data_IF_211672879332
#
_entry.id   IF_211672879332
#
_cell.length_a   1.000
_cell.length_b   1.000
_cell.length_c   1.000
_cell.angle_alpha   90.00
_cell.angle_beta   90.00
_cell.angle_gamma   90.00
#
_symmetry.space_group_name_H-M   'P 1'
#
loop_
_entity.id
_entity.type
_entity.pdbx_description
1 polymer ?
#
# COMPACT_ATOMS: atom_id res chain seq x y z
N UNK A 1 10.90 -1.46 -14.27
CA UNK A 1 10.31 -2.16 -13.24
C UNK A 1 9.64 -3.47 -13.09
N UNK A 2 10.12 -4.20 -12.57
CA UNK A 2 9.51 -5.38 -12.31
C UNK A 2 8.04 -5.31 -12.45
N UNK A 3 7.40 -5.73 -13.48
CA UNK A 3 6.14 -5.20 -13.75
C UNK A 3 5.68 -7.10 -13.43
N UNK A 4 5.11 -7.44 -11.97
CA UNK A 4 4.03 -8.15 -11.50
C UNK A 4 2.81 -8.46 -11.73
N UNK A 5 2.86 -9.25 -13.20
CA UNK A 5 1.55 -9.28 -14.04
C UNK A 5 0.53 -10.24 -13.05
N UNK A 6 -0.35 -9.34 -12.09
CA UNK A 6 -1.82 -10.35 -11.83
C UNK A 6 -2.74 -10.46 -12.68
N UNK A 7 -3.04 -11.73 -12.79
CA UNK A 7 -3.97 -12.23 -13.66
C UNK A 7 -5.77 -11.89 -12.87
N UNK A 8 -6.14 -10.88 -13.40
CA UNK A 8 -7.49 -10.67 -12.76
C UNK A 8 -8.68 -11.28 -13.75
N UNK A 9 -10.00 -11.84 -13.21
CA UNK A 9 -10.40 -11.56 -12.00
C UNK A 9 -9.87 -12.41 -10.70
N UNK A 10 -9.85 -11.87 -9.45
CA UNK A 10 -9.29 -12.24 -8.68
C UNK A 10 -10.34 -13.16 -7.76
N UNK A 11 -10.02 -14.19 -6.88
CA UNK A 11 -11.08 -14.46 -5.83
C UNK A 11 -9.99 -14.39 -4.87
N UNK A 12 -10.77 -13.60 -3.87
CA UNK A 12 -9.77 -13.05 -2.25
C UNK A 12 -9.97 -14.36 -1.09
N UNK A 13 -8.83 -14.99 -1.29
CA UNK A 13 -8.97 -15.60 -0.21
C UNK A 13 -8.44 -15.01 1.24
N UNK A 14 -9.05 -15.21 2.19
CA UNK A 14 -9.19 -14.37 3.67
C UNK A 14 -8.70 -15.92 4.63
N UNK A 15 -8.80 -17.29 4.08
CA UNK A 15 -8.55 -18.03 5.16
C UNK A 15 -9.55 -18.43 6.27
N UNK A 16 -9.12 -18.75 7.50
CA UNK A 16 -10.38 -18.89 8.86
C UNK A 16 -9.71 -17.27 9.75
N UNK A 17 -9.82 -16.29 8.93
CA UNK A 17 -9.66 -14.86 9.66
C UNK A 17 -10.59 -14.37 10.52
N UNK A 18 -10.78 -13.84 11.43
CA UNK A 18 -11.82 -13.44 12.13
C UNK A 18 -11.24 -11.81 12.72
N UNK A 19 -10.24 -11.30 12.40
CA UNK A 19 -10.40 -9.80 13.21
C UNK A 19 -9.98 -8.91 11.94
N UNK A 20 -10.44 -8.03 11.43
CA UNK A 20 -10.45 -7.62 10.33
C UNK A 20 -8.91 -6.61 9.84
N UNK A 21 -7.94 -6.13 10.72
CA UNK A 21 -7.02 -5.97 10.74
C UNK A 21 -5.99 -6.80 9.85
N UNK A 22 -6.07 -8.26 10.00
CA UNK A 22 -5.53 -9.15 9.17
C UNK A 22 -5.76 -9.07 8.00
N UNK A 23 -7.21 -9.11 7.69
CA UNK A 23 -7.59 -9.25 6.08
C UNK A 23 -7.35 -7.62 5.24
N UNK A 24 -6.45 -6.93 5.79
CA UNK A 24 -6.32 -5.74 5.60
C UNK A 24 -6.16 -5.77 3.56
N UNK A 25 -5.41 -7.11 3.17
CA UNK A 25 -4.81 -7.11 2.28
C UNK A 25 -6.05 -7.18 0.90
N UNK A 26 -6.77 -8.44 1.14
CA UNK A 26 -8.35 -8.57 0.71
C UNK A 26 -9.23 -7.34 0.82
N UNK A 27 -9.87 -6.59 1.80
CA UNK A 27 -9.87 -5.54 2.10
C UNK A 27 -9.67 -4.03 1.47
N UNK A 28 -8.69 -4.18 1.13
CA UNK A 28 -7.54 -3.10 -0.06
C UNK A 28 -8.08 -3.29 -1.59
N UNK A 29 -7.80 -4.31 -1.80
CA UNK A 29 -7.87 -4.99 -2.96
C UNK A 29 -10.06 -4.67 -3.43
N UNK A 30 -10.55 -5.34 -2.54
CA UNK A 30 -11.68 -4.91 -2.74
C UNK A 30 -12.65 -3.64 -2.68
N UNK A 31 -11.66 -3.32 -2.12
CA UNK A 31 -11.96 -1.39 -1.96
C UNK A 31 -12.00 -0.38 -3.25
N UNK A 32 -10.20 -0.72 -3.58
CA UNK A 32 -9.75 -0.23 -4.93
C UNK A 32 -9.15 -0.36 -6.26
N UNK A 33 -10.03 -1.72 -6.38
CA UNK A 33 -10.02 -2.47 -7.73
C UNK A 33 -11.27 -3.84 -7.69
N UNK A 34 -12.41 -3.53 -6.96
CA UNK A 34 -13.43 -4.35 -7.02
C UNK A 34 -13.76 -4.75 -8.21
N UNK A 35 -13.51 -3.90 -9.48
CA UNK A 35 -13.47 -4.66 -11.11
C UNK A 35 -12.74 -5.81 -11.14
N UNK A 36 -11.47 -5.61 -10.71
CA UNK A 36 -10.96 -6.96 -10.27
C UNK A 36 -11.41 -8.35 -9.50
N UNK A 37 -12.08 -8.30 -8.98
CA UNK A 37 -12.48 -8.70 -7.21
C UNK A 37 -13.47 -9.53 -8.09
N UNK A 38 -13.78 -10.68 -8.46
CA UNK A 38 -14.91 -11.48 -8.59
C UNK A 38 -15.57 -12.11 -7.47
N UNK A 39 -14.72 -12.18 -6.08
CA UNK A 39 -15.53 -13.00 -5.28
C UNK A 39 -14.47 -12.89 -3.87
N UNK A 40 -14.78 -13.42 -2.77
CA UNK A 40 -14.19 -14.05 -1.81
C UNK A 40 -14.62 -15.65 -1.60
N UNK A 41 -13.38 -16.17 -0.84
CA UNK A 41 -13.09 -17.65 -0.02
C UNK A 41 -12.72 -17.43 1.32
N UNK A 42 -13.50 -17.82 2.30
CA UNK A 42 -13.69 -18.12 3.82
C UNK A 42 -13.40 -19.70 3.83
N UNK A 43 -12.16 -20.33 4.85
CA UNK A 43 -12.30 -21.07 5.46
C UNK A 43 -13.39 -21.66 6.63
N UNK A 44 -13.23 -22.10 7.29
CA UNK A 44 -14.55 -23.25 8.34
C UNK A 44 -14.20 -21.80 9.64
N UNK A 45 -14.73 -21.32 10.55
CA UNK A 45 -14.02 -20.80 11.28
C UNK A 45 -14.20 -18.99 11.14
N UNK A 46 -14.04 -19.00 9.60
CA UNK A 46 -13.75 -17.26 9.47
C UNK A 46 -15.05 -16.15 9.77
N UNK A 47 -15.20 -15.24 10.00
CA UNK A 47 -15.99 -14.51 10.11
C UNK A 47 -15.87 -12.97 9.24
N UNK A 48 -14.99 -13.16 8.28
CA UNK A 48 -14.43 -11.74 7.51
C UNK A 48 -15.39 -11.81 6.60
N UNK A 49 -16.26 -10.97 6.33
CA UNK A 49 -17.07 -10.35 5.05
C UNK A 49 -16.32 -9.20 4.38
N UNK A 50 -16.43 -9.19 2.83
CA UNK A 50 -15.76 -8.23 2.18
C UNK A 50 -17.11 -7.72 1.47
N UNK A 51 -18.04 -8.09 1.57
CA UNK A 51 -19.12 -7.81 0.87
C UNK A 51 -18.99 -8.28 -0.76
N UNK A 52 -18.68 -9.37 -1.00
CA UNK A 52 -18.03 -9.78 -2.19
C UNK A 52 -18.55 -11.27 -2.28
N UNK A 53 -19.22 -12.02 -3.65
CA UNK A 53 -19.82 -13.17 -3.68
C UNK A 53 -19.06 -14.25 -3.10
N UNK A 54 -19.15 -15.11 -1.90
CA UNK A 54 -18.86 -16.20 -1.82
C UNK A 54 -18.87 -17.45 -2.65
N UNK A 55 -17.63 -17.97 -3.03
CA UNK A 55 -16.95 -18.78 -4.17
C UNK A 55 -16.22 -19.80 -3.03
N UNK A 56 -16.38 -21.08 -3.68
CA UNK A 56 -15.14 -22.20 -3.46
C UNK A 56 -14.24 -22.24 -4.54
N UNK A 57 -13.25 -22.71 -4.80
CA UNK A 57 -12.25 -22.74 -5.58
C UNK A 57 -13.25 -23.34 -6.87
N UNK A 58 -13.73 -24.08 -7.35
CA UNK A 58 -14.19 -24.95 -8.63
C UNK A 58 -15.28 -23.67 -8.82
N UNK A 59 -16.36 -22.90 -7.89
CA UNK A 59 -17.03 -22.40 -8.54
C UNK A 59 -16.51 -21.27 -8.93
N UNK A 60 -15.49 -20.56 -8.28
CA UNK A 60 -14.50 -18.99 -8.90
C UNK A 60 -14.02 -19.46 -10.50
N UNK A 61 -13.26 -20.59 -10.35
CA UNK A 61 -12.42 -21.03 -11.65
C UNK A 61 -13.76 -21.52 -12.83
N UNK A 62 -14.95 -21.60 -12.63
CA UNK A 62 -15.88 -21.69 -13.49
C UNK A 62 -16.62 -20.45 -13.77
N UNK A 63 -16.54 -19.52 -12.88
CA UNK A 63 -16.53 -18.55 -13.17
C UNK A 63 -16.00 -17.21 -13.84
N UNK A 64 -14.75 -17.71 -14.18
CA UNK A 64 -13.37 -16.81 -14.80
C UNK A 64 -12.66 -16.70 -14.06
N UNK A 65 -12.15 -16.80 -12.72
CA UNK A 65 -11.21 -16.71 -12.21
C UNK A 65 -9.90 -17.31 -12.56
N UNK A 66 -8.74 -16.29 -12.24
CA UNK A 66 -7.53 -16.43 -13.07
C UNK A 66 -6.42 -16.45 -11.77
N UNK A 67 -6.71 -15.74 -10.91
CA UNK A 67 -5.95 -15.39 -9.78
C UNK A 67 -6.93 -15.97 -8.29
N UNK A 68 -6.14 -16.92 -7.17
CA UNK A 68 -6.33 -16.76 -6.15
C UNK A 68 -5.62 -15.86 -4.98
N UNK A 69 -6.06 -14.92 -4.49
CA UNK A 69 -4.88 -13.85 -3.69
C UNK A 69 -5.14 -14.16 -2.31
N UNK A 70 -4.07 -14.36 -1.77
CA UNK A 70 -3.67 -14.53 -0.27
C UNK A 70 -4.14 -13.12 0.27
N UNK A 71 -5.24 -12.83 0.80
CA UNK A 71 -5.62 -11.45 1.37
C UNK A 71 -5.42 -11.21 2.88
N UNK A 72 -5.25 -12.54 3.57
CA UNK A 72 -4.85 -12.31 4.91
C UNK A 72 -3.45 -12.04 4.92
N UNK A 73 -2.79 -11.55 6.55
CA UNK A 73 -1.66 -11.71 7.24
C UNK A 73 -1.49 -12.59 8.24
N UNK A 74 -1.02 -13.55 8.25
CA UNK A 74 -1.08 -14.45 9.91
C UNK A 74 -0.07 -13.68 10.78
N UNK A 75 -0.37 -13.16 12.26
CA UNK A 75 0.75 -12.83 12.74
C UNK A 75 1.88 -14.18 12.48
N UNK A 76 3.57 -14.02 12.62
CA UNK A 76 4.52 -14.56 12.11
C UNK A 76 5.02 -15.42 10.37
N UNK A 77 4.31 -14.72 9.64
CA UNK A 77 3.90 -14.79 8.43
C UNK A 77 3.93 -16.49 7.35
N UNK A 78 3.48 -16.74 8.17
CA UNK A 78 3.31 -18.11 7.60
C UNK A 78 2.51 -18.97 7.02
N UNK A 79 2.24 -19.60 6.34
CA UNK A 79 1.09 -20.31 5.66
C UNK A 79 1.00 -21.57 6.44
N UNK A 80 -0.73 -21.49 6.95
CA UNK A 80 -1.01 -22.65 7.66
C UNK A 80 -1.49 -23.53 6.74
N UNK A 81 -0.90 -25.03 7.37
CA UNK A 81 -1.43 -26.51 7.46
C UNK A 81 -2.93 -26.41 7.00
N UNK A 82 -3.81 -26.40 7.05
CA UNK A 82 -4.92 -26.48 6.97
C UNK A 82 -5.41 -25.13 5.84
N UNK A 83 -4.24 -24.75 4.54
CA UNK A 83 -4.68 -23.74 3.76
C UNK A 83 -3.97 -24.49 2.49
N UNK A 84 -3.12 -25.99 2.96
CA UNK A 84 -2.44 -26.67 1.57
C UNK A 84 -3.55 -27.49 1.03
N UNK A 85 -4.59 -27.83 1.37
CA UNK A 85 -5.47 -28.20 0.36
C UNK A 85 -6.42 -27.58 -0.74
N UNK A 86 -6.82 -26.20 0.34
CA UNK A 86 -7.66 -25.33 -0.85
C UNK A 86 -6.56 -24.81 -1.69
N UNK A 87 -5.52 -24.11 -1.56
CA UNK A 87 -4.22 -23.73 -2.45
C UNK A 87 -3.66 -24.56 -3.74
N UNK A 88 -3.65 -25.63 -3.18
CA UNK A 88 -3.50 -26.92 -4.12
C UNK A 88 -4.70 -27.20 -5.24
N UNK A 89 -5.45 -27.46 -4.72
CA UNK A 89 -6.70 -27.08 -5.37
C UNK A 89 -6.83 -26.24 -6.61
N UNK A 90 -7.06 -24.53 -5.80
CA UNK A 90 -6.76 -23.52 -6.95
C UNK A 90 -5.57 -23.87 -7.93
N UNK A 91 -4.05 -24.33 -7.87
CA UNK A 91 -3.68 -24.22 -8.82
C UNK A 91 -4.14 -25.71 -9.93
N UNK A 92 -4.50 -26.86 -9.54
CA UNK A 92 -5.08 -27.60 -10.08
C UNK A 92 -6.23 -26.99 -11.29
N UNK A 93 -7.45 -26.03 -10.55
CA UNK A 93 -7.88 -25.75 -10.83
C UNK A 93 -8.07 -24.56 -12.01
N UNK A 94 -6.51 -24.09 -12.04
CA UNK A 94 -5.54 -23.39 -13.09
C UNK A 94 -5.34 -21.95 -12.93
N UNK A 95 -5.63 -21.81 -11.34
CA UNK A 95 -5.38 -20.51 -10.93
C UNK A 95 -4.70 -19.92 -10.34
N UNK A 96 -3.45 -18.69 -10.57
CA UNK A 96 -2.53 -18.38 -9.97
C UNK A 96 -2.55 -18.69 -8.41
N UNK A 97 -1.64 -18.25 -7.67
CA UNK A 97 -1.61 -18.31 -6.34
C UNK A 97 -0.81 -17.03 -6.22
N UNK A 98 -1.39 -15.87 -5.75
CA UNK A 98 -1.21 -14.71 -5.56
C UNK A 98 -0.41 -14.09 -4.08
N UNK A 99 0.44 -14.08 -3.58
CA UNK A 99 1.12 -13.97 -1.67
C UNK A 99 1.95 -12.84 -1.65
N UNK A 100 1.57 -12.01 -0.87
CA UNK A 100 2.87 -11.02 -0.08
C UNK A 100 3.30 -11.52 1.41
N UNK A 101 3.12 -12.66 2.01
CA UNK A 101 3.37 -13.68 2.76
C UNK A 101 4.90 -13.58 3.03
N UNK A 102 5.76 -13.99 4.21
CA UNK A 102 7.12 -13.80 4.70
C UNK A 102 7.64 -15.24 3.76
N UNK A 103 6.65 -16.27 4.29
CA UNK A 103 6.70 -17.59 3.80
C UNK A 103 6.82 -17.80 2.50
N UNK A 104 7.87 -17.37 1.36
CA UNK A 104 7.57 -17.90 -0.31
C UNK A 104 6.96 -19.17 -0.85
N UNK A 105 5.87 -18.94 -1.39
CA UNK A 105 4.96 -20.15 -2.33
C UNK A 105 6.39 -21.17 -2.96
N UNK A 106 7.37 -20.26 -3.28
CA UNK A 106 8.19 -21.29 -4.23
C UNK A 106 9.13 -21.81 -3.43
N UNK A 107 9.27 -21.64 -2.15
CA UNK A 107 9.85 -22.47 -1.00
C UNK A 107 9.15 -23.37 -1.05
N UNK A 108 7.87 -23.57 -0.67
CA UNK A 108 6.82 -24.97 -0.50
C UNK A 108 6.65 -26.01 -1.09
N UNK A 109 7.11 -27.44 -1.37
CA UNK A 109 7.19 -28.07 -2.74
C UNK A 109 6.27 -28.66 -3.05
N UNK A 110 4.95 -28.48 -2.09
CA UNK A 110 3.79 -28.96 -2.34
C UNK A 110 2.69 -27.99 -3.38
N UNK A 111 3.24 -27.11 -3.54
CA UNK A 111 2.55 -25.89 -4.16
C UNK A 111 3.27 -25.67 -5.43
N UNK A 112 5.00 -25.83 -5.74
CA UNK A 112 5.59 -26.47 -6.58
C UNK A 112 5.01 -27.13 -7.31
N UNK A 113 4.94 -28.20 -6.88
CA UNK A 113 4.54 -29.48 -7.39
C UNK A 113 3.48 -29.76 -8.37
N UNK A 114 2.00 -28.91 -7.51
CA UNK A 114 1.06 -28.49 -8.38
C UNK A 114 0.93 -27.34 -9.28
N UNK A 115 1.34 -26.40 -9.29
CA UNK A 115 1.84 -25.43 -9.91
C UNK A 115 2.38 -25.36 -11.61
N UNK A 116 3.51 -26.68 -11.17
CA UNK A 116 4.25 -26.98 -12.28
C UNK A 116 3.31 -28.47 -12.87
N UNK A 117 2.51 -29.00 -12.81
CA UNK A 117 1.49 -30.11 -13.22
C UNK A 117 0.39 -29.13 -13.88
N UNK A 118 -0.11 -28.32 -13.14
CA UNK A 118 -1.29 -27.52 -13.77
C UNK A 118 -1.53 -26.10 -14.83
N UNK A 119 0.60 -26.10 -14.51
CA UNK A 119 0.88 -24.66 -15.76
C UNK A 119 0.53 -23.40 -14.55
N UNK A 120 -0.24 -23.39 -13.81
CA UNK A 120 -0.62 -22.12 -12.54
C UNK A 120 1.13 -21.53 -12.50
N UNK A 121 0.63 -20.45 -12.07
CA UNK A 121 1.93 -19.69 -11.61
C UNK A 121 1.84 -19.59 -9.73
N UNK A 122 3.39 -19.62 -9.18
CA UNK A 122 3.05 -19.13 -8.18
C UNK A 122 3.84 -17.84 -8.00
N UNK A 123 2.94 -16.43 -7.48
CA UNK A 123 3.76 -15.47 -7.27
C UNK A 123 3.63 -14.53 -6.08
N UNK A 124 5.19 -14.47 -5.68
CA UNK A 124 5.44 -14.09 -4.86
C UNK A 124 5.57 -12.62 -4.86
N UNK A 125 5.24 -11.79 -4.71
CA UNK A 125 4.88 -10.12 -4.53
C UNK A 125 6.07 -9.35 -3.36
N UNK A 126 6.09 -10.16 -2.81
CA UNK A 126 7.58 -9.70 -1.76
C UNK A 126 8.74 -9.81 -2.23
N UNK A 127 8.99 -10.48 -3.17
CA UNK A 127 10.14 -10.50 -3.94
C UNK A 127 10.67 -9.06 -4.88
N UNK A 128 11.74 -8.66 -4.17
CA UNK A 128 12.08 -7.23 -5.18
C UNK A 128 13.10 -8.12 -6.09
N UNK A 129 13.45 -7.08 -7.19
CA UNK A 129 14.20 -7.03 -8.43
C UNK A 129 15.72 -7.48 -7.81
N UNK A 130 15.89 -8.28 -8.61
CA UNK A 130 17.41 -8.86 -8.15
C UNK A 130 18.47 -7.42 -8.17
N UNK A 131 18.59 -6.53 -9.21
CA UNK A 131 19.10 -5.76 -10.11
C UNK A 131 18.85 -4.06 -9.40
N UNK A 132 18.66 -4.22 -8.27
CA UNK A 132 18.28 -2.94 -7.95
C UNK A 132 19.64 -2.09 -7.65
N UNK A 133 19.99 -0.65 -8.65
CA UNK A 133 21.10 -0.58 -8.16
C UNK A 133 21.25 0.51 -6.92
N UNK A 134 22.17 1.07 -6.44
CA UNK A 134 22.52 2.18 -5.57
C UNK A 134 21.88 3.38 -6.23
N UNK A 135 20.59 3.93 -5.25
CA UNK A 135 20.03 5.61 -5.54
C UNK A 135 21.38 6.04 -6.03
N UNK A 136 21.48 7.01 -6.88
CA UNK A 136 22.03 8.09 -7.34
C UNK A 136 21.71 9.98 -6.77
N UNK A 137 20.42 9.77 -6.30
CA UNK A 137 20.38 11.28 -6.00
C UNK A 137 20.27 12.13 -6.79
N UNK A 138 20.62 11.61 -8.42
CA UNK A 138 19.82 12.38 -9.73
C UNK A 138 18.56 12.45 -9.44
N UNK A 139 18.03 14.78 -9.52
CA UNK A 139 16.82 14.89 -9.55
C UNK A 139 16.15 15.08 -11.35
N UNK A 140 15.36 14.21 -11.27
CA UNK A 140 14.12 13.30 -12.34
C UNK A 140 13.23 14.10 -12.97
N UNK A 141 12.65 14.01 -14.06
CA UNK A 141 11.66 14.97 -14.34
C UNK A 141 10.34 14.59 -13.69
N UNK A 142 9.63 15.30 -14.10
CA UNK A 142 7.95 14.82 -13.21
C UNK A 142 8.13 15.34 -12.15
N UNK A 143 7.21 15.37 -11.76
CA UNK A 143 6.88 15.67 -10.45
C UNK A 143 6.08 14.72 -9.52
N UNK A 144 6.66 14.59 -8.00
CA UNK A 144 5.94 13.86 -6.70
C UNK A 144 5.56 14.05 -5.36
N UNK A 145 4.44 13.01 -5.36
CA UNK A 145 4.02 13.50 -3.46
C UNK A 145 4.27 11.98 -3.18
N UNK A 146 4.90 12.17 -1.81
CA UNK A 146 5.18 11.19 -1.08
C UNK A 146 3.93 11.45 0.39
N UNK A 147 3.59 10.14 0.79
CA UNK A 147 2.71 10.08 1.56
C UNK A 147 4.03 9.66 2.84
N UNK A 148 3.91 10.22 4.03
CA UNK A 148 4.57 9.87 5.14
C UNK A 148 3.58 10.03 6.07
N UNK A 149 3.95 9.26 7.15
CA UNK A 149 3.35 9.54 8.67
C UNK A 149 3.65 9.58 10.20
N UNK A 150 2.82 9.54 11.33
CA UNK A 150 3.23 9.74 12.52
C UNK A 150 3.27 8.11 13.39
N UNK A 151 2.74 7.06 11.97
CA UNK A 151 3.36 5.84 12.25
C UNK A 151 3.08 4.67 10.84
N UNK A 152 2.94 3.34 10.85
CA UNK A 152 2.69 2.20 10.14
C UNK A 152 1.21 2.60 10.33
N UNK A 153 0.54 1.67 9.18
CA UNK A 153 -0.68 1.06 9.33
C UNK A 153 -1.88 2.22 9.76
N UNK A 154 -1.50 3.33 8.96
CA UNK A 154 -2.60 4.73 9.54
C UNK A 154 -3.29 5.16 8.08
N UNK A 155 -2.66 4.60 6.90
CA UNK A 155 -3.60 5.69 5.98
C UNK A 155 -3.09 5.78 4.70
N UNK A 156 -1.54 5.80 5.07
CA UNK A 156 -0.69 6.52 4.11
C UNK A 156 -0.96 5.94 2.16
N UNK A 157 -0.58 4.26 2.16
CA UNK A 157 -1.45 4.22 0.81
C UNK A 157 -2.75 4.11 0.14
N UNK A 158 -3.78 4.29 1.53
CA UNK A 158 -5.04 4.78 1.11
C UNK A 158 -5.33 6.27 0.72
N UNK A 159 -4.09 7.26 1.21
CA UNK A 159 -4.37 8.43 1.07
C UNK A 159 -3.45 8.90 -0.40
N UNK A 160 -2.49 7.98 -0.73
CA UNK A 160 -1.85 7.87 -2.00
C UNK A 160 -2.74 7.74 -3.13
N UNK A 161 -3.42 6.34 -3.01
CA UNK A 161 -4.38 6.06 -4.11
C UNK A 161 -5.63 6.82 -4.10
N UNK A 162 -6.04 7.81 -2.89
CA UNK A 162 -7.31 8.66 -3.25
C UNK A 162 -6.93 9.92 -4.08
N UNK A 163 -5.39 10.31 -3.71
CA UNK A 163 -4.78 11.06 -4.54
C UNK A 163 -4.74 10.94 -5.92
N UNK A 164 -4.00 9.71 -6.36
CA UNK A 164 -3.63 9.56 -7.60
C UNK A 164 -4.91 9.24 -8.30
N UNK A 165 -6.12 8.66 -7.65
CA UNK A 165 -7.43 8.75 -8.68
C UNK A 165 -7.96 9.76 -8.94
N UNK A 166 -8.15 11.39 -7.77
CA UNK A 166 -8.74 12.24 -8.09
C UNK A 166 -7.73 12.72 -8.74
N UNK A 167 -6.94 12.83 -8.74
CA UNK A 167 -5.53 13.70 -9.90
C UNK A 167 -6.34 13.42 -11.14
N UNK A 168 -6.46 11.70 -11.25
CA UNK A 168 -6.75 11.28 -12.70
C UNK A 168 -8.12 11.63 -13.08
N UNK A 169 -8.84 11.80 -12.40
CA UNK A 169 -10.70 11.82 -12.63
C UNK A 169 -10.99 13.61 -12.91
N UNK A 170 -9.51 14.64 -12.74
CA UNK A 170 -9.57 16.07 -13.18
C UNK A 170 -8.67 15.84 -14.10
N UNK A 171 -8.46 14.69 -14.67
CA UNK A 171 -7.70 14.89 -15.78
C UNK A 171 -6.17 15.22 -15.75
N UNK A 172 -5.74 15.20 -14.76
CA UNK A 172 -3.98 15.04 -14.39
C UNK A 172 -3.31 13.90 -14.51
N UNK A 173 -2.01 13.70 -15.37
CA UNK A 173 -1.23 12.76 -15.38
C UNK A 173 -0.57 12.23 -14.12
N UNK A 174 -0.97 11.23 -13.77
CA UNK A 174 -0.88 10.93 -12.41
C UNK A 174 -0.60 9.36 -12.47
N UNK A 175 0.18 8.52 -11.82
CA UNK A 175 0.44 7.13 -11.38
C UNK A 175 0.55 7.42 -9.71
N UNK A 176 -0.09 6.26 -9.42
CA UNK A 176 -0.05 5.38 -7.68
C UNK A 176 1.22 4.58 -8.22
N UNK A 177 2.63 5.05 -7.43
CA UNK A 177 3.56 4.13 -7.27
C UNK A 177 3.83 3.52 -6.19
N UNK A 178 3.16 2.22 -6.31
CA UNK A 178 3.13 0.73 -5.23
C UNK A 178 4.26 0.75 -4.62
N UNK A 179 4.61 0.61 -3.39
CA UNK A 179 6.23 0.51 -2.76
C UNK A 179 5.92 -0.91 -1.76
N UNK A 180 4.79 -1.14 -1.12
CA UNK A 180 4.16 -1.63 -0.63
C UNK A 180 3.29 -3.59 -1.44
N UNK A 181 3.16 -4.68 -0.38
CA UNK A 181 2.61 -5.82 -1.27
C UNK A 181 1.24 -5.43 -1.65
N UNK A 182 0.25 -4.72 -0.55
CA UNK A 182 -0.95 -4.74 -1.08
C UNK A 182 -1.22 -3.78 -2.36
N UNK A 183 -0.26 -2.30 -2.33
CA UNK A 183 0.19 -1.63 -2.84
C UNK A 183 0.07 -1.85 -4.56
N UNK A 184 1.15 -3.38 -4.44
CA UNK A 184 1.68 -3.72 -6.09
C UNK A 184 0.51 -4.79 -6.22
N UNK A 185 -0.14 -5.00 -5.12
CA UNK A 185 -1.49 -6.35 -5.90
C UNK A 185 -2.42 -5.70 -6.69
N UNK A 186 -2.68 -4.26 -5.74
CA UNK A 186 -4.05 -3.09 -6.49
C UNK A 186 -2.90 -2.60 -7.76
N UNK A 187 -2.18 -2.24 -7.69
CA UNK A 187 -1.70 -1.45 -9.47
C UNK A 187 -1.14 -2.66 -10.43
N UNK A 188 -0.81 -3.96 -9.97
CA UNK A 188 -0.22 -4.52 -10.90
C UNK A 188 1.39 -4.18 -10.89
N UNK A 189 1.99 -3.35 -10.13
CA UNK A 189 3.47 -3.06 -10.40
C UNK A 189 4.07 -2.30 -9.73
N UNK A 190 4.87 -1.97 -8.87
CA UNK A 190 5.87 -1.59 -7.91
C UNK A 190 7.30 -2.60 -6.96
N UNK A 191 7.81 -1.89 -6.13
CA UNK A 191 8.98 -3.05 -5.09
C UNK A 191 8.36 -2.95 -3.84
N UNK A 192 8.37 -4.35 -3.50
CA UNK A 192 8.14 -4.24 -2.36
C UNK A 192 9.14 -3.82 -1.29
N UNK A 193 9.42 -2.28 -0.86
CA UNK A 193 10.13 -1.51 -0.43
C UNK A 193 10.97 -2.24 0.51
N UNK A 194 10.18 -2.67 1.69
CA UNK A 194 10.42 -3.21 3.25
C UNK A 194 11.67 -4.57 3.05
N UNK A 195 11.20 -4.97 1.54
CA UNK A 195 11.83 -5.97 1.57
C UNK A 195 13.26 -6.39 0.60
N UNK A 196 13.80 -4.97 0.21
CA UNK A 196 14.85 -4.35 -0.01
C UNK A 196 15.71 -4.36 0.39
N UNK A 197 17.31 -4.68 0.24
CA UNK A 197 18.48 -4.93 1.18
C UNK A 197 19.07 -3.29 1.41
N UNK A 198 19.41 -3.00 2.33
CA UNK A 198 19.36 -1.05 2.85
C UNK A 198 19.70 -0.64 1.55
N UNK A 199 21.07 -1.31 1.37
CA UNK A 199 22.44 -0.35 0.52
C UNK A 199 21.09 0.16 -0.78
N UNK A 200 20.36 -0.91 -1.17
CA UNK A 200 19.40 -0.24 -2.13
C UNK A 200 17.63 0.37 -2.42
N UNK A 201 17.85 0.44 -0.99
CA UNK A 201 16.72 1.48 -0.41
C UNK A 201 16.53 2.43 -1.86
N UNK A 202 17.16 3.56 -1.84
CA UNK A 202 16.87 4.60 -2.03
C UNK A 202 16.81 4.44 -3.72
N UNK A 203 17.98 3.11 -4.75
CA UNK A 203 17.79 3.06 -6.01
C UNK A 203 16.58 2.30 -6.41
N UNK A 204 15.64 1.39 -5.39
CA UNK A 204 14.02 0.60 -5.38
C UNK A 204 13.32 2.57 -5.49
N UNK A 205 13.69 3.63 -5.09
CA UNK A 205 12.81 4.68 -4.46
C UNK A 205 12.53 5.43 -5.89
N UNK A 206 14.21 5.51 -6.34
CA UNK A 206 14.61 6.10 -8.07
C UNK A 206 13.26 5.06 -9.14
N UNK A 207 13.46 3.59 -8.69
CA UNK A 207 12.95 2.29 -9.94
C UNK A 207 11.56 2.90 -9.49
N UNK A 208 11.13 3.27 -9.19
CA UNK A 208 9.16 3.01 -8.98
C UNK A 208 9.18 4.78 -9.02
N UNK A 209 10.03 5.59 -9.00
CA UNK A 209 9.64 7.13 -9.48
C UNK A 209 10.26 7.51 -10.75
N UNK A 210 10.42 6.76 -12.03
CA UNK A 210 11.50 7.16 -12.95
C UNK A 210 11.25 8.77 -13.33
N UNK A 211 12.04 9.28 -14.49
CA UNK A 211 12.05 10.25 -15.05
C UNK A 211 10.04 9.89 -16.20
N UNK A 212 9.56 11.20 -16.08
CA UNK A 212 8.64 11.56 -16.65
C UNK A 212 8.26 12.71 -17.42
N UNK A 213 7.00 12.95 -18.06
CA UNK A 213 6.76 14.53 -18.43
C UNK A 213 6.68 15.57 -17.20
N UNK A 214 7.00 16.64 -17.59
CA UNK A 214 7.43 17.58 -16.68
C UNK A 214 6.52 17.88 -15.61
N UNK A 215 4.81 17.14 -16.11
CA UNK A 215 3.99 17.70 -15.28
C UNK A 215 3.18 16.86 -15.01
N UNK A 216 3.81 15.38 -15.39
CA UNK A 216 2.91 14.09 -14.36
C UNK A 216 3.79 13.93 -13.49
N UNK A 217 2.77 13.17 -12.36
CA UNK A 217 2.72 12.85 -10.98
C UNK A 217 2.54 11.55 -10.40
N UNK A 218 4.37 11.34 -10.23
CA UNK A 218 4.52 10.04 -9.20
C UNK A 218 3.49 10.27 -7.76
N UNK A 219 2.48 9.36 -7.42
CA UNK A 219 1.99 9.53 -6.09
C UNK A 219 2.32 8.63 -5.73
N UNK A 220 3.45 8.07 -4.60
CA UNK A 220 4.06 7.05 -3.86
C UNK A 220 3.28 6.80 -2.38
N UNK A 221 3.53 5.64 -2.93
CA UNK A 221 2.72 4.90 -1.17
C UNK A 221 3.88 5.34 -0.39
N UNK A 222 3.65 5.67 0.81
CA UNK A 222 4.75 5.57 1.82
C UNK A 222 4.55 4.16 2.85
N UNK A 223 5.82 4.10 3.32
CA UNK A 223 6.47 2.97 4.04
C UNK A 223 6.88 3.69 5.82
N UNK A 224 6.73 2.23 6.78
CA UNK A 224 6.89 3.04 7.67
C UNK A 224 6.67 4.52 8.29
N UNK A 225 7.34 4.74 9.60
CA UNK A 225 7.67 6.32 9.57
C UNK A 225 8.65 6.84 10.15
N UNK A 226 9.34 8.24 9.68
CA UNK A 226 10.79 8.19 10.06
C UNK A 226 11.11 8.03 11.50
N UNK A 227 9.90 8.10 12.31
CA UNK A 227 10.04 8.31 13.84
C UNK A 227 10.06 6.84 14.33
N UNK A 228 9.56 5.73 13.83
CA UNK A 228 9.86 4.36 14.07
C UNK A 228 11.32 3.66 14.38
N UNK A 229 11.02 3.25 15.47
CA UNK A 229 12.48 2.40 15.59
C UNK A 229 12.59 1.17 14.72
N UNK A 230 11.49 0.70 14.04
CA UNK A 230 12.41 -0.33 13.71
C UNK A 230 11.99 -0.38 12.26
N UNK A 231 11.17 0.72 11.48
CA UNK A 231 10.97 0.73 10.40
C UNK A 231 11.26 1.91 9.69
N UNK A 232 11.75 3.25 10.52
CA UNK A 232 12.86 4.61 9.65
C UNK A 232 13.90 4.13 9.09
N UNK A 233 14.51 3.27 8.61
CA UNK A 233 15.62 2.74 7.59
C UNK A 233 14.74 3.13 6.12
N UNK A 234 13.25 2.37 6.22
CA UNK A 234 12.54 2.27 4.70
C UNK A 234 12.02 3.66 4.31
N UNK A 235 11.33 4.34 5.61
CA UNK A 235 11.15 5.66 4.80
C UNK A 235 12.00 6.71 4.61
N UNK A 236 13.08 6.80 5.44
CA UNK A 236 14.70 7.51 4.80
C UNK A 236 14.92 7.23 3.69
N UNK A 237 15.05 6.04 3.36
CA UNK A 237 15.38 5.24 1.70
C UNK A 237 14.37 5.78 0.72
N UNK A 238 13.01 5.52 0.81
CA UNK A 238 12.00 5.73 0.41
C UNK A 238 11.87 7.81 0.15
N UNK A 239 12.20 8.23 0.46
CA UNK A 239 12.57 9.82 0.71
C UNK A 239 13.38 10.22 -0.02
N UNK A 240 14.65 9.64 0.64
CA UNK A 240 15.90 9.84 -0.34
C UNK A 240 15.74 10.06 -1.74
N UNK A 241 15.61 8.54 -2.13
CA UNK A 241 15.51 8.36 -3.45
C UNK A 241 14.39 8.68 -4.72
N UNK A 242 12.99 9.04 -3.64
CA UNK A 242 12.08 9.15 -4.25
C UNK A 242 12.12 11.10 -4.58
N UNK A 243 12.79 11.64 -3.65
CA UNK A 243 12.91 13.09 -3.98
C UNK A 243 11.96 13.74 -4.52
N UNK A 244 10.85 13.90 -2.90
CA UNK A 244 9.21 14.32 -3.38
C UNK A 244 9.40 15.75 -3.73
N UNK A 245 8.81 16.39 -4.59
CA UNK A 245 8.12 17.36 -4.56
C UNK A 245 7.58 18.12 -3.31
N UNK A 246 6.31 17.24 -3.25
CA UNK A 246 5.48 17.66 -1.96
C UNK A 246 4.96 16.54 -1.65
N UNK A 247 4.63 16.59 0.20
CA UNK A 247 4.61 15.18 0.69
C UNK A 247 3.36 15.77 1.99
N UNK A 248 2.09 14.32 1.92
CA UNK A 248 0.99 14.73 2.86
C UNK A 248 1.46 14.10 4.44
N UNK A 249 1.26 14.54 5.08
CA UNK A 249 1.32 13.75 6.86
C UNK A 249 -0.19 12.82 6.87
N UNK A 250 0.39 11.65 7.04
CA UNK A 250 -0.94 10.81 7.42
C UNK A 250 -1.19 10.38 8.69
N UNK A 251 -1.76 10.75 9.41
CA UNK A 251 -2.44 10.10 10.86
C UNK A 251 -3.49 9.33 11.52
N UNK A 252 -3.65 8.55 12.30
CA UNK A 252 -4.70 7.91 12.67
C UNK A 252 -5.32 8.88 14.11
N UNK A 253 -6.60 9.63 13.94
CA UNK A 253 -6.58 9.96 14.91
C UNK A 253 -7.30 9.60 16.29
N UNK A 254 -6.76 10.02 17.49
CA UNK A 254 -6.54 9.57 18.84
C UNK A 254 -5.37 8.61 19.42
N UNK A 255 -4.97 8.00 18.12
CA UNK A 255 -4.11 7.37 18.49
C UNK A 255 -3.13 7.88 19.00
N UNK A 256 -2.24 7.49 19.83
CA UNK A 256 -0.94 8.05 21.17
C UNK A 256 -0.10 7.71 20.85
N UNK A 257 0.17 6.19 20.59
CA UNK A 257 1.26 5.12 20.66
C UNK A 257 1.55 4.54 19.36
N UNK A 258 2.79 4.12 19.62
CA UNK A 258 2.92 3.21 18.06
C UNK A 258 2.49 1.83 17.96
N UNK A 259 1.74 1.11 17.12
CA UNK A 259 0.77 0.31 17.02
C UNK A 259 1.47 -1.14 17.09
N UNK A 260 1.53 -1.88 18.43
CA UNK A 260 2.04 -2.90 18.36
C UNK A 260 3.26 -2.67 19.47
N UNK A 261 3.82 -1.44 19.63
CA UNK A 261 5.14 -1.01 20.84
C UNK A 261 4.27 0.23 21.30
N UNK A 262 3.92 -0.29 22.68
CA UNK A 262 3.13 0.85 23.83
C UNK A 262 4.19 1.06 24.42
N UNK A 263 5.62 1.51 24.50
CA UNK A 263 6.56 1.98 25.19
C UNK A 263 6.81 3.17 24.17
N UNK A 264 6.30 3.38 23.14
CA UNK A 264 6.93 4.26 22.17
C UNK A 264 5.91 5.16 21.94
N UNK A 265 5.46 6.71 22.03
CA UNK A 265 4.55 7.28 21.82
C UNK A 265 4.89 8.42 20.09
N UNK A 266 3.72 8.34 19.84
CA UNK A 266 3.80 9.12 18.42
C UNK A 266 4.11 10.34 18.30
N UNK A 267 4.62 10.97 16.97
CA UNK A 267 5.33 11.86 16.74
C UNK A 267 4.47 13.35 16.63
N UNK A 268 4.34 13.99 17.59
CA UNK A 268 3.73 15.25 16.64
C UNK A 268 3.96 15.29 15.27
N UNK A 269 2.44 15.54 14.98
CA UNK A 269 2.45 16.18 12.84
C UNK A 269 3.43 17.50 12.88
N UNK A 270 4.09 18.55 13.51
CA UNK A 270 4.62 19.39 13.23
C UNK A 270 6.10 18.64 13.45
N UNK A 271 6.67 18.05 13.74
CA UNK A 271 7.54 17.14 13.91
C UNK A 271 7.98 16.07 12.68
N UNK A 272 6.98 15.43 12.42
CA UNK A 272 6.63 15.02 11.25
C UNK A 272 7.02 15.55 10.02
N UNK A 273 6.58 16.77 9.82
CA UNK A 273 6.77 18.04 9.01
C UNK A 273 8.17 18.08 8.76
N UNK A 274 8.53 18.79 10.13
CA UNK A 274 10.12 19.32 9.66
C UNK A 274 11.01 18.15 9.79
N UNK A 275 11.37 16.88 10.04
CA UNK A 275 11.84 16.00 10.32
C UNK A 275 12.23 15.15 8.61
N UNK A 276 10.66 15.57 7.58
CA UNK A 276 10.85 15.00 6.52
C UNK A 276 11.53 15.90 6.07
N UNK A 277 11.30 17.29 5.70
CA UNK A 277 11.70 18.95 5.42
C UNK A 277 13.62 18.62 5.23
N UNK A 278 13.72 18.33 6.97
CA UNK A 278 15.19 18.51 7.13
C UNK A 278 15.46 17.51 6.24
N UNK A 279 15.61 16.17 6.20
CA UNK A 279 16.17 14.93 5.32
C UNK A 279 15.96 15.43 3.60
N UNK A 280 14.86 15.63 3.28
CA UNK A 280 14.01 15.55 2.14
C UNK A 280 15.14 16.86 1.16
N UNK A 281 15.30 18.09 2.17
CA UNK A 281 16.31 18.97 0.95
C UNK A 281 17.44 18.71 0.92
N UNK A 282 17.94 18.02 1.13
CA UNK A 282 19.60 17.14 0.83
C UNK A 282 19.43 16.92 -0.53
N UNK A 283 18.03 16.44 -1.06
CA UNK A 283 17.80 15.45 -2.46
C UNK A 283 16.84 16.52 -3.84
N UNK A 284 15.75 17.04 -2.31
CA UNK A 284 14.66 18.18 -2.70
C UNK A 284 14.84 19.74 -2.23
N UNK A 285 15.52 20.58 -2.56
CA UNK A 285 15.34 21.78 -1.68
C UNK A 285 13.89 22.50 -1.91
N UNK A 286 12.90 22.61 -2.58
CA UNK A 286 11.99 22.44 -2.65
C UNK A 286 10.46 21.87 -2.16
N UNK A 287 11.73 21.14 -1.45
CA UNK A 287 10.03 19.42 -0.85
C UNK A 287 9.03 20.68 0.37
N UNK A 288 7.92 20.30 0.12
CA UNK A 288 6.65 21.03 0.83
C UNK A 288 6.04 19.66 1.28
N UNK A 289 5.56 20.30 2.77
CA UNK A 289 3.82 19.60 3.35
C UNK A 289 2.51 20.05 2.34
N UNK A 290 2.12 19.74 1.98
CA UNK A 290 0.58 20.15 1.06
C UNK A 290 -0.63 19.54 1.77
N UNK A 291 -0.65 19.13 3.01
CA UNK A 291 -1.33 18.80 3.92
C UNK A 291 -1.21 17.52 4.78
N UNK A 292 -2.58 17.27 5.29
CA UNK A 292 -3.09 16.20 6.44
C UNK A 292 -3.68 14.96 5.97
N UNK A 293 -3.29 13.68 5.68
CA UNK A 293 -4.48 13.05 5.95
C UNK A 293 -4.85 12.01 7.14
N UNK A 294 -5.96 12.10 7.45
CA UNK A 294 -6.23 11.80 8.91
C UNK A 294 -7.54 10.46 8.70
N UNK A 295 -6.99 9.30 9.22
CA UNK A 295 -7.59 8.39 9.20
C UNK A 295 -8.61 8.76 10.68
N UNK A 296 -9.98 8.89 9.94
CA UNK A 296 -11.12 9.22 11.23
C UNK A 296 -12.17 7.99 11.35
N UNK A 297 -11.97 7.02 10.59
CA UNK A 297 -12.57 5.62 11.05
C UNK A 297 -13.14 5.11 12.43
N UNK A 298 -12.59 5.73 13.12
CA UNK A 298 -12.54 5.44 15.10
C UNK A 298 -13.58 6.45 15.56
N UNK A 299 -13.73 7.40 14.72
CA UNK A 299 -13.96 8.83 15.08
C UNK A 299 -15.95 8.74 14.69
N UNK A 300 -16.92 9.08 15.78
CA UNK A 300 -17.87 9.00 15.49
C UNK A 300 -18.00 9.78 14.15
N UNK A 301 -19.45 9.58 13.16
CA UNK A 301 -19.39 10.51 12.09
C UNK A 301 -19.46 11.90 11.96
N UNK A 302 -20.56 12.39 13.26
CA UNK A 302 -21.15 13.65 13.47
C UNK A 302 -19.24 14.45 13.91
N UNK A 303 -18.80 13.99 14.31
CA UNK A 303 -17.31 14.45 15.09
C UNK A 303 -15.95 14.70 13.62
N UNK A 304 -16.15 13.86 12.86
CA UNK A 304 -15.16 14.12 11.56
C UNK A 304 -14.65 15.45 11.15
N UNK A 305 -15.99 16.36 10.77
CA UNK A 305 -15.57 17.24 9.94
C UNK A 305 -14.87 18.54 11.24
N UNK A 306 -15.72 18.29 11.73
CA UNK A 306 -14.83 19.70 13.14
C UNK A 306 -13.40 19.18 13.81
N UNK A 307 -12.81 17.53 13.24
CA UNK A 307 -11.77 17.06 13.68
C UNK A 307 -10.94 17.79 12.57
N UNK A 308 -11.71 17.77 11.49
CA UNK A 308 -10.72 17.80 9.98
C UNK A 308 -10.06 19.46 10.13
N UNK A 309 -11.37 20.14 10.54
CA UNK A 309 -10.99 21.60 10.80
C UNK A 309 -10.68 22.44 12.05
N UNK A 310 -10.52 21.76 12.42
CA UNK A 310 -9.26 22.52 13.47
C UNK A 310 -8.36 21.79 13.43
N UNK A 311 -7.70 20.99 12.54
CA UNK A 311 -6.42 20.45 12.55
C UNK A 311 -6.00 21.28 11.34
N UNK A 312 -6.86 21.44 10.38
CA UNK A 312 -6.73 22.77 9.18
C UNK A 312 -6.25 23.49 9.52
N UNK A 313 -7.13 24.16 10.70
CA UNK A 313 -6.58 25.67 11.15
C UNK A 313 -5.64 25.58 11.95
N UNK A 314 -5.39 25.01 12.88
CA UNK A 314 -4.05 24.67 13.85
C UNK A 314 -2.73 24.52 13.09
N UNK A 315 -2.78 24.21 11.41
CA UNK A 315 -1.58 23.66 11.05
C UNK A 315 -1.46 24.78 9.70
N UNK A 316 -2.70 25.30 9.06
CA UNK A 316 -2.62 26.17 8.01
C UNK A 316 -2.15 25.04 6.71
N UNK A 317 -2.58 24.00 6.92
CA UNK A 317 -2.96 23.40 6.16
C UNK A 317 -4.11 22.04 5.60
N UNK A 318 -4.50 22.13 4.13
CA UNK A 318 -5.86 21.12 4.39
C UNK A 318 -5.87 19.71 4.93
N UNK A 319 -6.67 19.76 6.28
CA UNK A 319 -6.81 18.61 6.55
C UNK A 319 -8.05 17.79 5.82
N UNK A 320 -7.82 16.41 5.80
CA UNK A 320 -8.79 15.48 4.81
C UNK A 320 -9.21 13.95 5.50
N UNK A 321 -10.59 13.21 5.14
CA UNK A 321 -9.99 11.93 5.26
C UNK A 321 -10.46 11.03 4.21
N UNK A 322 -9.39 10.61 3.66
CA UNK A 322 -9.13 10.56 2.04
C UNK A 322 -10.21 9.57 1.80
N UNK A 323 -10.69 8.73 2.16
CA UNK A 323 -11.95 8.34 2.10
C UNK A 323 -13.34 8.34 2.56
N UNK A 324 -13.88 9.29 3.43
CA UNK A 324 -14.94 9.98 3.47
C UNK A 324 -15.16 11.30 3.03
N UNK A 325 -14.18 12.01 3.00
CA UNK A 325 -14.15 13.58 2.48
C UNK A 325 -13.04 13.81 1.48
N UNK A 326 -12.96 12.75 0.65
CA UNK A 326 -12.00 12.50 -1.19
C UNK A 326 -10.84 13.45 -0.85
N UNK A 327 -9.71 13.82 -1.87
CA UNK A 327 -8.43 14.33 -1.86
C UNK A 327 -8.14 15.56 -2.17
N UNK A 328 -9.77 16.32 -2.73
CA UNK A 328 -9.77 17.04 -3.25
C UNK A 328 -8.85 18.65 -2.81
N UNK A 329 -9.43 19.04 -1.58
CA UNK A 329 -8.37 20.08 -0.82
C UNK A 329 -6.95 20.04 -0.92
N UNK A 330 -5.91 18.55 -0.68
CA UNK A 330 -4.69 18.24 -1.01
C UNK A 330 -4.32 18.98 -2.44
N UNK A 331 -5.52 18.55 -3.33
CA UNK A 331 -4.64 18.46 -4.70
C UNK A 331 -5.20 20.14 -5.37
N UNK A 332 -6.16 20.62 -4.68
CA UNK A 332 -5.79 22.15 -4.77
C UNK A 332 -4.71 22.68 -4.30
N UNK A 333 -4.81 22.50 -2.82
CA UNK A 333 -3.02 22.78 -2.23
C UNK A 333 -1.96 23.09 -3.34
N UNK A 334 -1.80 21.47 -3.51
CA UNK A 334 -0.86 21.57 -4.59
C UNK A 334 -0.62 22.06 -5.94
N UNK A 335 -1.58 22.40 -6.69
CA UNK A 335 -1.67 23.00 -7.80
C UNK A 335 -1.93 24.54 -7.86
N UNK A 336 -1.84 24.85 -6.35
CA UNK A 336 -1.75 26.51 -5.90
C UNK A 336 -3.74 26.76 -6.34
N UNK A 337 -4.59 27.51 -5.96
CA UNK A 337 -5.69 28.01 -6.21
C UNK A 337 -5.50 29.09 -7.43
N UNK A 338 -6.64 29.16 -8.23
CA UNK A 338 -6.56 29.54 -9.39
C UNK A 338 -7.58 30.97 -8.69
#
# INVERSE_FOLDING_TARGET
MQTITLKAPYLLFIGSETEPIYAKTAAGLAHWVPEKCMGQLSLPGGTIDLGLPKHDVVSAAKAGAKSLVIGTSAVGGAIPAAWMPTLIQALESGLDIVAGVHTKLNEMPELVAAAKESGASLVDVRVPPKDIPVGTGLKRTGKRLLTVGTDCALGKKYTALAIARAMQERGIDADFRASGQTGIMIAGNGIPIDAVVADFLSGAAELISPNNSADHWDVIEGQGSLFHPGYSSVSTGLLMGSQPDAFVVCTEALRTHIKGWPDFELPSIPAVIDRTIDLGKQVNPDIACVGISVNTSTLPAHERAAYLENLSQLYGLPAIDPIATGADAIIDALLGSE
#
